data_IF_438129575972
#
_entry.id   IF_438129575972
#
_cell.length_a   1.000
_cell.length_b   1.000
_cell.length_c   1.000
_cell.angle_alpha   90.00
_cell.angle_beta   90.00
_cell.angle_gamma   90.00
#
_symmetry.space_group_name_H-M   'P 1'
#
loop_
_entity.id
_entity.type
_entity.pdbx_description
1 polymer ?
#
# COMPACT_ATOMS: atom_id res chain seq x y z
N UNK A 1 1.03 -6.64 19.91
CA UNK A 1 1.15 -5.52 18.31
C UNK A 1 -0.16 -5.06 18.55
N UNK A 2 -0.19 -3.98 18.01
CA UNK A 2 -1.26 -2.76 17.69
C UNK A 2 -0.83 -2.10 15.89
N UNK A 3 -2.25 -2.12 15.75
CA UNK A 3 -1.96 -0.84 14.47
C UNK A 3 -2.43 0.70 14.53
N UNK A 4 -2.18 1.52 14.65
CA UNK A 4 -2.58 2.60 14.97
C UNK A 4 -2.10 4.00 13.58
N UNK A 5 -2.29 5.13 14.01
CA UNK A 5 -2.42 5.96 13.10
C UNK A 5 -0.56 6.06 12.95
N UNK A 6 -0.09 6.46 12.21
CA UNK A 6 1.48 7.63 12.34
C UNK A 6 1.22 8.49 12.86
N UNK A 7 2.45 9.38 13.47
CA UNK A 7 3.01 10.42 14.11
C UNK A 7 3.91 10.97 13.25
N UNK A 8 4.25 12.21 13.64
CA UNK A 8 5.49 13.15 12.83
C UNK A 8 6.98 12.29 13.39
N UNK A 9 6.77 11.42 14.71
CA UNK A 9 8.18 10.50 15.22
C UNK A 9 8.37 9.25 14.65
N UNK A 10 7.27 8.65 14.06
CA UNK A 10 7.24 7.67 13.23
C UNK A 10 8.04 7.90 11.38
N UNK A 11 8.10 9.19 11.04
CA UNK A 11 8.16 9.44 9.55
C UNK A 11 9.56 8.63 9.46
N UNK A 12 10.78 9.13 10.46
CA UNK A 12 11.98 8.76 10.32
C UNK A 12 11.89 6.95 9.99
N UNK A 13 11.41 6.26 10.50
CA UNK A 13 11.16 4.66 10.73
C UNK A 13 10.42 4.17 9.49
N UNK A 14 9.47 4.96 9.71
CA UNK A 14 8.67 4.64 8.01
C UNK A 14 9.39 4.22 6.94
N UNK A 15 10.27 5.44 6.73
CA UNK A 15 11.29 5.96 5.49
C UNK A 15 12.34 4.85 5.64
N UNK A 16 12.79 4.31 6.92
CA UNK A 16 13.93 3.19 7.02
C UNK A 16 13.52 1.90 6.42
N UNK A 17 12.25 1.95 6.88
CA UNK A 17 11.18 0.54 6.30
C UNK A 17 11.19 0.58 4.89
N UNK A 18 10.74 1.68 4.32
CA UNK A 18 10.37 1.77 2.79
C UNK A 18 11.74 1.69 2.04
N UNK A 19 13.07 2.05 2.41
CA UNK A 19 14.44 2.24 1.40
C UNK A 19 14.94 0.75 1.54
N UNK A 20 14.32 -0.12 2.79
CA UNK A 20 14.89 -1.51 2.89
C UNK A 20 13.81 -2.35 2.32
N UNK A 21 12.62 -2.00 1.89
CA UNK A 21 11.77 -2.59 0.93
C UNK A 21 12.42 -2.56 -0.74
N UNK A 22 12.61 -0.93 -0.75
CA UNK A 22 12.88 -0.74 -1.85
C UNK A 22 14.69 -1.79 -2.52
N UNK A 23 15.59 -1.88 -1.75
CA UNK A 23 17.08 -2.73 -1.47
C UNK A 23 16.58 -3.75 -1.75
N UNK A 24 15.73 -4.51 -1.19
CA UNK A 24 15.14 -5.95 -1.04
C UNK A 24 14.42 -6.26 -2.49
N UNK A 25 13.62 -5.58 -3.09
CA UNK A 25 13.10 -5.65 -4.20
C UNK A 25 14.20 -5.75 -5.44
N UNK A 26 15.06 -4.67 -5.35
CA UNK A 26 16.05 -4.25 -6.52
C UNK A 26 17.11 -5.64 -6.46
N UNK A 27 17.55 -6.42 -5.43
CA UNK A 27 17.79 -7.73 -4.99
C UNK A 27 17.51 -8.76 -5.69
N UNK A 28 16.10 -8.66 -5.74
CA UNK A 28 15.68 -9.15 -6.89
C UNK A 28 15.13 -9.07 -8.61
N UNK A 29 15.07 -8.10 -8.98
CA UNK A 29 15.20 -7.14 -9.87
C UNK A 29 13.41 -7.39 -10.13
N UNK A 30 12.95 -6.58 -9.14
CA UNK A 30 12.25 -5.85 -8.98
C UNK A 30 11.92 -4.64 -8.76
N UNK A 31 11.90 -3.75 -9.81
CA UNK A 31 12.17 -2.14 -9.86
C UNK A 31 10.55 -1.83 -9.59
N UNK A 32 10.28 -1.73 -8.27
CA UNK A 32 9.02 -1.21 -7.86
C UNK A 32 9.15 0.51 -6.98
N UNK A 33 9.94 0.08 -6.36
CA UNK A 33 10.32 0.84 -5.38
C UNK A 33 12.09 1.42 -5.37
N UNK A 34 12.27 2.87 -5.01
CA UNK A 34 13.78 3.16 -5.28
C UNK A 34 13.98 4.38 -3.98
N UNK A 35 15.23 4.93 -4.56
CA UNK A 35 15.55 5.88 -3.84
C UNK A 35 14.55 7.07 -3.93
N UNK A 36 14.17 7.14 -4.96
CA UNK A 36 13.21 8.28 -4.50
C UNK A 36 11.83 8.36 -4.25
N UNK A 37 11.26 6.69 -4.37
CA UNK A 37 9.87 6.85 -4.13
C UNK A 37 10.13 5.55 -3.42
N UNK A 38 8.90 5.30 -2.34
CA UNK A 38 7.84 6.73 -1.65
C UNK A 38 9.35 7.79 -0.92
N UNK A 39 9.08 8.88 -1.06
CA UNK A 39 9.89 9.68 -0.80
C UNK A 39 9.40 10.56 0.92
N UNK A 40 10.38 11.25 1.65
CA UNK A 40 9.99 11.57 2.92
C UNK A 40 8.55 12.41 2.88
N UNK A 41 8.93 13.46 1.94
CA UNK A 41 7.49 14.16 1.80
C UNK A 41 6.31 13.32 1.87
N UNK A 42 6.21 12.64 0.71
CA UNK A 42 5.01 11.94 0.66
C UNK A 42 4.55 11.07 2.36
N UNK A 43 5.60 10.62 2.86
CA UNK A 43 5.10 10.21 4.35
C UNK A 43 4.39 11.44 5.14
N UNK A 44 5.34 12.46 5.12
CA UNK A 44 4.87 13.65 5.88
C UNK A 44 3.64 14.14 5.44
N UNK A 45 3.36 13.73 4.43
CA UNK A 45 1.64 14.21 3.70
C UNK A 45 0.98 12.96 4.06
N UNK A 46 1.29 11.92 4.17
CA UNK A 46 0.15 10.76 4.56
C UNK A 46 -0.12 11.10 6.01
N UNK A 47 0.63 11.77 6.92
CA UNK A 47 0.60 11.78 8.45
C UNK A 47 0.01 12.66 8.53
N UNK A 48 0.13 13.94 7.67
CA UNK A 48 -0.91 15.31 7.70
C UNK A 48 -2.34 14.78 7.81
N UNK A 49 -2.33 14.12 6.51
CA UNK A 49 -3.99 13.64 6.09
C UNK A 49 -4.79 12.46 7.01
N UNK A 50 -3.73 12.15 7.65
CA UNK A 50 -4.07 11.16 8.95
C UNK A 50 -4.76 9.94 8.04
N UNK A 51 -3.81 9.39 7.73
CA UNK A 51 -3.93 8.02 6.00
C UNK A 51 -2.97 7.51 6.20
N UNK A 52 -1.87 7.48 7.20
CA UNK A 52 -0.73 6.51 7.44
C UNK A 52 -1.07 5.85 8.90
N UNK A 53 -1.14 4.51 8.37
CA UNK A 53 -1.18 3.26 9.38
C UNK A 53 -0.10 2.56 9.83
N UNK A 54 0.17 2.85 11.28
CA UNK A 54 1.88 1.63 11.10
C UNK A 54 1.66 0.41 12.01
N UNK A 55 1.75 -1.14 11.88
CA UNK A 55 1.87 -1.49 12.82
C UNK A 55 3.08 -1.96 13.69
N UNK A 56 2.56 -1.93 14.99
CA UNK A 56 3.62 -1.83 15.99
C UNK A 56 4.16 -3.15 17.43
N UNK A 57 4.50 -3.56 17.40
CA UNK A 57 5.32 -4.26 18.56
C UNK A 57 6.87 -3.63 19.68
N UNK A 58 6.30 -3.74 21.11
CA UNK A 58 6.87 -3.24 22.04
C UNK A 58 7.85 -2.02 21.18
N UNK A 59 7.15 -1.32 21.06
CA UNK A 59 7.25 0.57 20.69
C UNK A 59 8.07 0.40 19.24
N UNK A 60 8.67 -0.74 18.91
CA UNK A 60 9.08 -0.77 17.57
C UNK A 60 7.98 -1.14 16.35
N UNK A 61 7.85 0.35 15.41
CA UNK A 61 7.33 0.21 13.87
C UNK A 61 7.85 -1.00 12.89
N UNK A 62 7.23 -2.01 12.52
CA UNK A 62 7.12 -3.04 11.83
C UNK A 62 7.32 -2.75 10.34
N UNK A 63 6.21 -1.96 9.84
CA UNK A 63 5.81 -1.84 8.43
C UNK A 63 4.40 -0.68 9.09
N UNK A 64 3.66 -0.45 7.67
CA UNK A 64 2.88 0.50 7.65
C UNK A 64 2.21 0.45 6.44
N UNK A 65 0.62 0.90 6.37
CA UNK A 65 -0.22 1.17 4.80
C UNK A 65 -0.76 2.54 4.64
N UNK A 66 -0.86 3.03 4.11
CA UNK A 66 -1.76 4.33 3.70
C UNK A 66 -2.65 3.66 2.65
N UNK A 67 -4.12 4.46 3.82
CA UNK A 67 -5.35 4.11 3.82
C UNK A 67 -6.25 5.55 3.14
N UNK A 68 -6.38 5.83 2.10
CA UNK A 68 -6.58 6.81 1.57
C UNK A 68 -8.35 7.03 0.66
N UNK A 69 -8.34 8.15 1.18
CA UNK A 69 -9.84 8.29 0.89
C UNK A 69 -9.80 8.93 -0.30
N UNK A 70 -8.68 9.42 -1.34
CA UNK A 70 -8.52 10.22 -2.49
C UNK A 70 -8.10 9.45 -3.22
N UNK A 71 -8.89 9.67 -4.60
CA UNK A 71 -8.84 8.93 -5.88
C UNK A 71 -7.17 9.55 -6.51
N UNK A 72 -6.40 8.48 -6.82
CA UNK A 72 -4.88 9.35 -7.77
C UNK A 72 -5.56 9.57 -8.83
N UNK A 73 -5.07 10.31 -9.96
CA UNK A 73 -6.03 11.12 -11.10
C UNK A 73 -5.24 9.32 -12.18
N UNK A 74 -4.32 8.73 -12.33
CA UNK A 74 -4.58 7.56 -12.79
C UNK A 74 -4.96 6.51 -12.66
N UNK A 75 -6.45 6.51 -11.49
CA UNK A 75 -7.24 5.79 -11.42
C UNK A 75 -8.53 5.97 -11.83
N UNK A 76 -8.38 7.32 -12.50
CA UNK A 76 -9.76 7.93 -12.78
C UNK A 76 -10.33 7.25 -14.34
N UNK A 77 -9.82 6.91 -15.07
CA UNK A 77 -9.94 6.19 -16.44
C UNK A 77 -9.90 4.26 -16.29
N UNK A 78 -9.81 4.19 -14.85
CA UNK A 78 -9.51 2.67 -14.65
C UNK A 78 -10.89 1.67 -14.78
N UNK A 79 -11.45 0.75 -15.80
CA UNK A 79 -12.83 0.19 -15.39
C UNK A 79 -13.35 -0.18 -14.22
N UNK A 80 -13.54 0.51 -12.76
CA UNK A 80 -13.58 -0.63 -11.51
C UNK A 80 -14.90 -1.09 -11.29
N UNK A 81 -14.95 -2.17 -10.32
CA UNK A 81 -16.40 -3.06 -10.24
C UNK A 81 -16.96 -1.94 -9.30
N UNK A 82 -17.33 -0.95 -8.98
CA UNK A 82 -17.97 -0.26 -8.26
C UNK A 82 -17.58 1.08 -9.01
N UNK A 83 -18.84 2.42 -8.49
CA UNK A 83 -18.47 3.53 -8.99
C UNK A 83 -17.26 4.52 -8.43
N UNK A 84 -17.09 5.12 -9.15
CA UNK A 84 -15.99 6.02 -8.21
C UNK A 84 -16.47 7.18 -7.30
N UNK A 85 -16.98 6.35 -6.21
CA UNK A 85 -17.45 7.24 -4.94
C UNK A 85 -17.75 6.03 -3.89
N UNK A 86 -17.17 6.90 -2.82
CA UNK A 86 -17.52 5.40 -1.54
C UNK A 86 -16.52 4.27 -1.55
N UNK A 87 -15.49 4.63 -1.56
CA UNK A 87 -14.14 3.34 -2.00
C UNK A 87 -13.37 4.06 -1.18
N UNK A 88 -12.01 3.10 -0.49
CA UNK A 88 -10.61 2.95 -0.36
C UNK A 88 -10.01 2.72 -1.02
N UNK A 89 -9.09 3.83 -1.26
CA UNK A 89 -7.32 2.96 -2.14
C UNK A 89 -6.11 2.99 -1.18
N UNK A 90 -5.58 1.81 -1.39
CA UNK A 90 -4.88 1.58 -0.33
C UNK A 90 -3.34 1.59 -1.53
N UNK A 91 -2.06 2.46 -0.57
CA UNK A 91 -0.82 2.93 -1.18
C UNK A 91 0.04 2.55 -0.06
N UNK A 92 0.97 2.32 -0.49
CA UNK A 92 2.76 2.11 0.26
C UNK A 92 2.62 0.83 1.28
N UNK A 93 1.77 0.13 1.15
CA UNK A 93 1.52 -1.45 1.97
C UNK A 93 3.19 -1.63 2.35
N UNK A 94 3.90 -1.44 3.41
CA UNK A 94 5.47 -2.01 3.36
C UNK A 94 5.51 -3.11 5.03
N UNK A 95 6.16 -3.83 4.54
CA UNK A 95 6.95 -4.70 6.03
C UNK A 95 8.50 -4.55 5.91
N UNK A 96 8.96 -4.52 6.71
CA UNK A 96 10.73 -4.32 7.00
C UNK A 96 11.10 -5.81 6.77
N UNK A 97 12.17 -6.05 5.71
CA UNK A 97 12.41 -7.54 5.13
C UNK A 97 12.70 -8.52 6.13
N UNK A 98 12.86 -8.34 7.34
CA UNK A 98 13.17 -8.91 8.76
C UNK A 98 11.82 -9.61 9.32
N UNK A 99 10.77 -9.04 8.73
CA UNK A 99 9.97 -9.25 9.21
C UNK A 99 8.79 -9.70 8.27
N UNK A 100 9.02 -9.75 7.10
CA UNK A 100 8.27 -10.51 5.91
C UNK A 100 7.56 -12.08 6.35
N UNK A 101 6.89 -12.31 5.93
CA UNK A 101 6.99 -13.78 6.20
C UNK A 101 5.88 -14.03 7.22
N UNK A 102 5.84 -13.13 8.07
CA UNK A 102 5.19 -13.15 9.33
C UNK A 102 3.97 -12.77 9.47
N UNK A 103 3.14 -12.79 8.43
CA UNK A 103 1.57 -12.56 8.54
C UNK A 103 1.18 -10.95 8.70
N UNK A 104 2.18 -10.21 8.74
CA UNK A 104 2.13 -8.52 9.21
C UNK A 104 1.51 -8.17 7.81
N UNK A 105 2.05 -7.90 6.59
CA UNK A 105 1.06 -7.69 5.51
C UNK A 105 -0.34 -7.92 5.63
N UNK A 106 -0.88 -8.90 6.07
CA UNK A 106 -2.31 -9.66 5.80
C UNK A 106 -2.53 -8.96 7.02
N UNK A 107 -2.40 -8.75 8.51
CA UNK A 107 -2.65 -7.99 9.35
C UNK A 107 -3.18 -6.28 9.20
N UNK A 108 -2.25 -6.02 8.00
CA UNK A 108 -2.52 -4.38 7.32
C UNK A 108 -3.74 -4.30 6.64
N UNK A 109 -3.48 -5.74 5.86
CA UNK A 109 -5.19 -5.75 4.91
C UNK A 109 -5.92 -6.00 5.74
N UNK A 110 -6.06 -6.52 6.90
CA UNK A 110 -6.82 -7.11 7.30
C UNK A 110 -7.78 -6.26 7.90
N UNK A 111 -6.90 -5.07 8.78
CA UNK A 111 -7.14 -3.56 9.32
C UNK A 111 -7.70 -2.80 8.09
N UNK A 112 -7.04 -2.93 6.96
CA UNK A 112 -7.75 -1.98 5.92
C UNK A 112 -9.25 -2.11 5.95
N UNK A 113 -9.43 -3.85 5.47
CA UNK A 113 -11.06 -4.16 5.43
C UNK A 113 -12.52 -3.83 6.14
N UNK A 114 -11.22 -3.62 7.78
CA UNK A 114 -12.33 -3.35 8.83
C UNK A 114 -12.52 -1.60 8.50
N UNK A 115 -11.63 -0.81 8.46
CA UNK A 115 -11.57 0.30 8.24
C UNK A 115 -12.49 0.36 7.15
N UNK A 116 -12.64 0.03 6.42
CA UNK A 116 -13.94 0.35 5.09
C UNK A 116 -15.11 0.03 5.63
N UNK A 117 -14.78 -1.02 6.11
CA UNK A 117 -16.98 -1.44 6.51
C UNK A 117 -17.10 -0.68 7.72
N UNK A 118 -16.40 -0.42 8.90
CA UNK A 118 -16.56 0.18 9.70
C UNK A 118 -17.35 1.46 9.50
N UNK A 119 -16.43 2.00 8.10
CA UNK A 119 -16.92 3.85 7.60
C UNK A 119 -18.05 4.31 6.44
N UNK A 120 -18.48 2.68 6.42
CA UNK A 120 -19.69 2.51 5.96
C UNK A 120 -18.98 2.71 3.94
N UNK A 121 -17.83 2.36 3.73
CA UNK A 121 -17.04 2.26 2.03
C UNK A 121 -17.51 0.93 1.80
N UNK A 122 -17.73 0.95 0.30
CA UNK A 122 -18.08 -0.68 -0.49
C UNK A 122 -16.62 -1.21 -1.21
N UNK A 123 -15.88 -0.77 -1.48
CA UNK A 123 -14.59 -1.22 -1.71
C UNK A 123 -13.17 -0.78 -1.24
N UNK A 124 -12.35 -1.46 -1.43
CA UNK A 124 -11.00 -1.24 -1.61
C UNK A 124 -10.17 -1.25 -2.65
N UNK A 125 -9.28 -0.06 -3.58
CA UNK A 125 -8.65 -0.07 -4.40
C UNK A 125 -7.33 -0.38 -4.60
N UNK A 126 -6.37 -0.85 -5.43
CA UNK A 126 -5.01 -0.86 -4.81
C UNK A 126 -4.42 -0.84 -6.16
N UNK A 127 -2.99 -0.70 -6.42
CA UNK A 127 -2.00 -1.00 -7.94
C UNK A 127 -0.84 -1.81 -7.30
N UNK A 128 -0.19 -2.72 -8.04
CA UNK A 128 0.99 -3.12 -7.67
C UNK A 128 1.80 -3.18 -9.14
N UNK A 129 3.17 -3.32 -8.71
CA UNK A 129 4.12 -3.61 -9.87
C UNK A 129 3.93 -4.98 -11.10
N UNK A 130 3.27 -4.52 -12.56
CA UNK A 130 3.23 -6.48 -12.62
C UNK A 130 4.37 -7.14 -12.96
N UNK A 131 5.57 -6.33 -12.61
CA UNK A 131 6.98 -7.63 -12.38
C UNK A 131 7.09 -8.29 -10.96
N UNK A 132 6.17 -7.66 -10.18
CA UNK A 132 5.88 -7.87 -8.68
C UNK A 132 5.20 -9.36 -8.43
N UNK A 133 5.60 -10.37 -9.02
CA UNK A 133 5.32 -11.76 -9.01
C UNK A 133 4.24 -12.38 -7.71
N UNK A 134 5.18 -11.91 -6.71
CA UNK A 134 4.99 -12.11 -4.91
C UNK A 134 3.84 -11.46 -5.02
N UNK A 135 3.62 -10.11 -4.90
CA UNK A 135 2.52 -9.22 -4.58
C UNK A 135 1.31 -9.39 -5.72
N UNK A 136 1.36 -9.78 -6.63
CA UNK A 136 -0.03 -10.34 -7.62
C UNK A 136 -0.67 -11.35 -7.01
N UNK A 137 0.15 -12.05 -6.65
CA UNK A 137 -0.40 -13.65 -6.42
C UNK A 137 -0.79 -13.23 -4.97
N UNK A 138 -0.36 -12.27 -4.04
CA UNK A 138 -0.55 -11.62 -2.83
C UNK A 138 -2.16 -11.49 -2.29
N UNK A 139 -2.57 -10.33 -3.49
CA UNK A 139 -3.42 -9.74 -3.63
C UNK A 139 -4.69 -10.60 -4.35
N UNK A 140 -4.47 -11.58 -5.12
CA UNK A 140 -5.44 -12.51 -5.73
C UNK A 140 -5.88 -13.39 -4.50
N UNK A 141 -4.54 -13.79 -3.79
CA UNK A 141 -4.99 -14.85 -2.53
C UNK A 141 -6.34 -14.08 -1.33
N UNK A 142 -6.09 -12.76 -1.27
CA UNK A 142 -6.64 -12.16 -0.44
C UNK A 142 -7.89 -11.67 -1.28
N UNK A 143 -8.89 -12.31 -2.07
CA UNK A 143 -9.77 -12.12 -3.28
C UNK A 143 -10.33 -10.58 -3.51
N UNK A 144 -8.96 -10.40 -3.89
CA UNK A 144 -9.00 -9.04 -4.90
C UNK A 144 -9.25 -9.43 -6.26
N UNK A 145 -9.92 -8.97 -7.03
CA UNK A 145 -9.78 -8.79 -8.59
C UNK A 145 -9.08 -8.14 -9.37
N UNK A 146 -8.18 -8.79 -10.25
CA UNK A 146 -7.22 -8.05 -10.82
C UNK A 146 -8.37 -7.56 -12.43
N UNK A 147 -7.98 -6.21 -12.34
CA UNK A 147 -8.44 -5.28 -13.44
C UNK A 147 -7.40 -4.64 -14.35
N UNK A 148 -8.05 -3.47 -14.88
CA UNK A 148 -6.65 -2.92 -16.16
C UNK A 148 -5.38 -3.03 -15.52
N UNK A 149 -4.65 -1.89 -16.31
CA UNK A 149 -2.92 -1.57 -15.75
C UNK A 149 -2.92 -0.37 -15.99
N UNK A 150 -2.18 0.41 -15.43
CA UNK A 150 -2.03 1.66 -15.21
C UNK A 150 -0.02 1.99 -15.40
N UNK A 151 0.16 3.16 -15.80
CA UNK A 151 2.25 3.43 -15.83
C UNK A 151 2.21 4.49 -14.97
N UNK A 152 3.46 4.47 -14.36
CA UNK A 152 3.61 5.50 -13.68
C UNK A 152 4.95 5.85 -14.30
N UNK A 153 4.81 6.64 -15.25
CA UNK A 153 5.79 6.77 -16.17
C UNK A 153 6.88 7.25 -15.97
N UNK A 154 7.13 7.37 -14.57
CA UNK A 154 8.20 8.37 -13.82
C UNK A 154 9.11 7.38 -13.07
N UNK A 155 8.19 5.98 -12.62
CA UNK A 155 8.65 4.68 -12.22
C UNK A 155 9.10 3.85 -12.80
N UNK A 156 8.40 3.62 -13.67
CA UNK A 156 9.01 2.49 -14.80
C UNK A 156 8.05 2.50 -16.12
N UNK A 157 8.68 1.96 -17.04
CA UNK A 157 8.22 1.42 -18.52
C UNK A 157 7.05 0.58 -18.39
N UNK A 158 7.27 -0.47 -17.21
CA UNK A 158 6.12 -1.42 -17.56
C UNK A 158 5.09 -1.01 -16.76
N UNK A 159 4.25 -1.88 -16.54
CA UNK A 159 2.61 -1.42 -15.92
C UNK A 159 2.50 -1.96 -14.54
N UNK A 160 1.44 -1.21 -14.13
CA UNK A 160 1.21 -1.45 -12.50
C UNK A 160 -0.07 -2.19 -12.71
N UNK A 161 -0.86 -3.56 -12.18
CA UNK A 161 -1.62 -3.74 -12.37
C UNK A 161 -3.11 -3.47 -11.37
N UNK A 162 -4.10 -2.84 -11.28
CA UNK A 162 -5.27 -2.47 -10.60
C UNK A 162 -5.70 -3.72 -10.05
N UNK A 163 -5.97 -3.45 -8.93
CA UNK A 163 -7.36 -4.93 -7.99
C UNK A 163 -7.72 -3.60 -7.02
N UNK A 164 -8.93 -4.47 -7.40
CA UNK A 164 -10.78 -3.66 -6.25
C UNK A 164 -11.11 -5.49 -5.70
N UNK A 165 -11.70 -4.98 -4.23
CA UNK A 165 -12.28 -5.96 -3.87
C UNK A 165 -13.80 -5.20 -2.93
N UNK A 166 -14.55 -6.06 -3.49
CA UNK A 166 -15.78 -5.12 -3.05
C UNK A 166 -15.89 -6.23 -2.00
N UNK A 167 -16.74 -5.34 -0.77
CA UNK A 167 -16.75 -5.32 0.81
C UNK A 167 -18.39 -5.64 1.08
#
# INVERSE_FOLDING_TARGET
MIIRLAKDDDIKRVVEIANACADHMISKNIFQWDENYPSKEIFEEDVKNDCLFVIEKNTKVLGCICISLKIDDVYKNVKWLTANHNNVYLHRLAVHPDFQGKGLALRLMDYAEEFTLKNGYNSIRLDTFSGNQKNNKFYTLQGYTKLEKIFYRTQSDMPFHCYEKVL
#
